data_IF_312506497115
#
_entry.id   IF_312506497115
#
_cell.length_a   1.000
_cell.length_b   1.000
_cell.length_c   1.000
_cell.angle_alpha   90.00
_cell.angle_beta   90.00
_cell.angle_gamma   90.00
#
_symmetry.space_group_name_H-M   'P 1'
#
loop_
_entity.id
_entity.type
_entity.pdbx_description
1 polymer ?
#
# COMPACT_ATOMS: atom_id res chain seq x y z
N UNK A 1 -34.13 -26.69 -51.42
CA UNK A 1 -32.94 -26.21 -50.54
C UNK A 1 -31.45 -25.30 -50.86
N UNK A 2 -31.62 -24.38 -51.28
CA UNK A 2 -30.35 -23.18 -51.88
C UNK A 2 -29.44 -23.47 -50.60
N UNK A 3 -28.35 -24.25 -51.63
CA UNK A 3 -27.08 -24.18 -50.74
C UNK A 3 -26.43 -22.67 -50.94
N UNK A 4 -26.22 -22.32 -49.65
CA UNK A 4 -25.96 -20.72 -49.37
C UNK A 4 -23.93 -20.92 -49.82
N UNK A 5 -23.79 -20.46 -50.62
CA UNK A 5 -21.93 -20.13 -51.03
C UNK A 5 -21.05 -20.00 -49.74
N UNK A 6 -19.74 -20.69 -50.22
CA UNK A 6 -18.78 -20.96 -48.83
C UNK A 6 -18.52 -19.91 -48.42
N UNK A 7 -18.83 -18.58 -48.81
CA UNK A 7 -17.92 -17.37 -48.88
C UNK A 7 -19.63 -16.69 -48.08
N UNK A 8 -20.71 -17.15 -48.19
CA UNK A 8 -21.95 -16.72 -47.37
C UNK A 8 -21.72 -17.69 -46.03
N UNK A 9 -21.29 -18.31 -45.88
CA UNK A 9 -20.82 -19.24 -44.73
C UNK A 9 -19.95 -18.63 -43.31
N UNK A 10 -19.19 -18.08 -44.13
CA UNK A 10 -17.80 -17.45 -44.06
C UNK A 10 -17.75 -16.36 -43.08
N UNK A 11 -18.76 -15.35 -43.82
CA UNK A 11 -19.07 -14.51 -42.93
C UNK A 11 -20.16 -14.30 -41.94
N UNK A 12 -21.08 -15.11 -42.33
CA UNK A 12 -21.89 -15.69 -41.34
C UNK A 12 -20.76 -16.46 -39.75
N UNK A 13 -19.74 -17.05 -40.04
CA UNK A 13 -18.90 -17.48 -39.05
C UNK A 13 -17.56 -16.00 -38.74
N UNK A 14 -17.51 -14.88 -39.44
CA UNK A 14 -16.92 -13.81 -38.91
C UNK A 14 -17.95 -13.02 -37.82
N UNK A 15 -19.15 -12.43 -38.59
CA UNK A 15 -19.65 -12.07 -37.54
C UNK A 15 -20.50 -12.35 -36.41
N UNK A 16 -20.39 -14.24 -35.94
CA UNK A 16 -21.21 -14.72 -34.78
C UNK A 16 -19.65 -14.60 -33.95
N UNK A 17 -18.37 -14.33 -34.43
CA UNK A 17 -17.26 -14.36 -33.39
C UNK A 17 -17.23 -12.86 -33.33
N UNK A 18 -17.52 -11.83 -33.54
CA UNK A 18 -17.51 -10.23 -33.32
C UNK A 18 -18.70 -10.39 -32.20
N UNK A 19 -19.87 -10.91 -32.42
CA UNK A 19 -20.65 -10.53 -31.48
C UNK A 19 -20.76 -11.19 -29.96
N UNK A 20 -19.84 -12.24 -30.04
CA UNK A 20 -19.00 -13.23 -28.83
C UNK A 20 -17.97 -12.24 -28.01
N UNK A 21 -17.21 -11.59 -29.00
CA UNK A 21 -16.12 -10.49 -28.87
C UNK A 21 -16.55 -9.49 -27.45
N UNK A 22 -17.60 -8.93 -28.25
CA UNK A 22 -18.30 -7.89 -27.65
C UNK A 22 -19.08 -8.14 -26.34
N UNK A 23 -20.07 -9.46 -26.29
CA UNK A 23 -20.48 -9.77 -24.99
C UNK A 23 -19.18 -10.35 -23.85
N UNK A 24 -18.32 -10.27 -24.67
CA UNK A 24 -17.14 -10.76 -23.31
C UNK A 24 -16.45 -9.34 -22.75
N UNK A 25 -16.74 -8.61 -23.24
CA UNK A 25 -16.15 -7.10 -22.54
C UNK A 25 -16.68 -6.64 -21.29
N UNK A 26 -17.68 -7.17 -21.27
CA UNK A 26 -18.84 -6.35 -20.27
C UNK A 26 -18.55 -7.16 -18.45
N UNK A 27 -17.92 -8.47 -18.96
CA UNK A 27 -17.87 -9.18 -17.71
C UNK A 27 -16.87 -9.52 -16.67
N UNK A 28 -15.37 -8.45 -16.81
CA UNK A 28 -14.52 -8.01 -15.92
C UNK A 28 -15.58 -7.36 -14.95
N UNK A 29 -15.95 -7.90 -13.79
CA UNK A 29 -16.07 -7.12 -12.62
C UNK A 29 -14.92 -6.97 -12.10
N UNK A 30 -14.38 -5.77 -11.45
CA UNK A 30 -13.49 -5.33 -10.78
C UNK A 30 -13.52 -6.05 -9.33
N UNK A 31 -13.52 -7.18 -9.12
CA UNK A 31 -13.94 -7.52 -7.57
C UNK A 31 -12.69 -6.92 -6.82
N UNK A 32 -12.90 -5.43 -7.01
CA UNK A 32 -12.50 -4.72 -5.35
C UNK A 32 -12.92 -5.63 -4.21
N UNK A 33 -12.37 -6.63 -3.72
CA UNK A 33 -11.90 -6.51 -2.38
C UNK A 33 -11.73 -5.92 -1.65
N UNK A 34 -12.88 -5.10 -1.46
CA UNK A 34 -12.93 -3.68 -0.18
C UNK A 34 -12.54 -4.98 1.07
N UNK A 35 -11.12 -4.42 1.12
CA UNK A 35 -10.40 -5.22 2.67
C UNK A 35 -11.62 -4.39 3.93
N UNK A 36 -11.78 -4.78 4.20
CA UNK A 36 -12.46 -4.30 5.50
C UNK A 36 -11.33 -3.31 6.14
N UNK A 37 -11.56 -1.85 6.52
CA UNK A 37 -10.72 -1.34 6.81
C UNK A 37 -10.64 -1.05 8.41
N UNK A 38 -10.76 -2.22 8.75
CA UNK A 38 -9.87 -2.23 10.52
C UNK A 38 -7.91 -2.37 10.06
N UNK A 39 -7.61 -1.47 10.01
CA UNK A 39 -6.17 -1.53 10.63
C UNK A 39 -5.23 -0.29 9.48
N UNK A 40 -5.97 1.09 9.53
CA UNK A 40 -5.70 1.70 9.27
C UNK A 40 -4.57 3.21 10.03
N UNK A 41 -4.84 2.75 11.27
CA UNK A 41 -4.43 3.47 12.49
C UNK A 41 -3.26 3.20 12.90
N UNK A 42 -2.24 3.60 12.67
CA UNK A 42 -1.10 3.32 13.49
C UNK A 42 -1.46 4.42 14.79
N UNK A 43 -1.14 3.54 15.97
CA UNK A 43 -1.65 4.52 17.74
C UNK A 43 -0.70 5.50 17.56
N UNK A 44 -0.89 7.31 17.34
CA UNK A 44 0.37 7.82 17.20
C UNK A 44 0.12 8.39 16.28
N UNK A 45 -0.72 9.17 15.51
CA UNK A 45 -1.08 10.36 14.61
C UNK A 45 -0.71 11.61 15.19
N UNK A 46 -1.46 11.71 16.78
CA UNK A 46 -0.83 12.38 17.09
C UNK A 46 0.05 12.95 18.27
N UNK A 47 1.38 13.63 19.09
CA UNK A 47 1.84 12.99 20.15
C UNK A 47 0.97 13.11 21.54
N UNK A 48 -0.30 13.56 21.74
CA UNK A 48 -0.68 13.18 22.88
C UNK A 48 -1.49 11.86 23.31
N UNK A 49 -1.78 11.24 21.83
CA UNK A 49 -1.86 9.89 21.62
C UNK A 49 -0.80 9.25 22.31
N UNK A 50 0.55 9.33 22.27
CA UNK A 50 2.13 9.26 22.13
C UNK A 50 2.00 8.90 23.51
N UNK A 51 1.65 10.07 24.14
CA UNK A 51 1.96 10.25 25.76
C UNK A 51 0.45 9.10 26.74
N UNK A 52 -0.63 9.46 26.25
CA UNK A 52 -1.35 8.45 26.65
C UNK A 52 -1.23 7.21 26.92
N UNK A 53 -0.57 6.91 25.51
CA UNK A 53 -0.03 5.16 24.99
C UNK A 53 1.09 4.75 26.26
N UNK A 54 2.08 5.73 26.41
CA UNK A 54 3.33 5.49 26.91
C UNK A 54 2.67 5.35 28.59
N UNK A 55 1.43 6.34 28.97
CA UNK A 55 1.21 6.38 30.50
C UNK A 55 -0.12 5.12 30.88
N UNK A 56 -0.70 4.58 29.59
CA UNK A 56 -1.75 3.85 30.29
C UNK A 56 -1.92 2.58 29.34
N UNK A 57 -1.10 2.28 28.47
CA UNK A 57 -1.52 0.95 27.55
C UNK A 57 -0.03 0.70 28.06
N UNK A 58 1.43 1.08 27.19
CA UNK A 58 2.71 0.05 27.56
C UNK A 58 3.76 1.11 27.61
N UNK A 59 4.40 1.34 29.12
CA UNK A 59 4.58 0.58 29.50
C UNK A 59 3.47 0.76 30.57
N UNK A 60 2.56 1.60 30.72
CA UNK A 60 1.41 1.41 31.43
C UNK A 60 1.86 2.03 33.19
N UNK A 61 1.05 2.55 34.07
CA UNK A 61 1.05 2.43 35.80
C UNK A 61 1.65 3.88 35.85
N UNK A 62 0.95 4.55 34.82
CA UNK A 62 0.95 5.82 34.78
C UNK A 62 2.82 6.44 35.00
N UNK A 63 3.10 5.67 34.30
CA UNK A 63 4.82 5.54 33.51
C UNK A 63 4.85 7.15 32.87
N UNK A 64 5.70 7.65 33.66
CA UNK A 64 6.51 9.20 33.13
C UNK A 64 8.03 9.49 32.14
N UNK A 65 8.04 9.21 31.05
CA UNK A 65 9.43 9.78 30.81
C UNK A 65 10.24 10.68 31.18
N UNK A 66 11.28 10.47 31.46
CA UNK A 66 12.27 11.37 32.77
C UNK A 66 13.39 12.25 31.44
N UNK A 67 13.02 12.22 30.26
CA UNK A 67 13.93 12.60 28.88
C UNK A 67 12.88 13.46 27.78
N UNK A 68 13.12 14.73 27.48
CA UNK A 68 12.29 15.23 26.34
C UNK A 68 11.91 14.50 25.30
N UNK A 69 10.45 14.15 24.42
CA UNK A 69 10.49 13.74 23.63
C UNK A 69 9.95 14.55 22.70
N UNK A 70 9.95 14.41 21.52
CA UNK A 70 9.83 15.30 20.17
C UNK A 70 9.07 15.21 19.64
N UNK A 71 8.58 15.76 18.44
CA UNK A 71 7.20 15.64 17.59
C UNK A 71 7.91 14.28 16.78
N UNK A 72 6.86 13.48 16.31
CA UNK A 72 6.88 12.39 15.03
C UNK A 72 7.50 12.93 13.76
N UNK A 73 8.36 12.74 13.47
CA UNK A 73 8.94 12.74 12.39
C UNK A 73 9.72 11.05 11.18
N UNK A 74 9.77 11.18 10.31
CA UNK A 74 10.48 10.21 9.15
C UNK A 74 12.03 9.99 9.79
N UNK A 75 11.94 9.15 10.04
CA UNK A 75 13.64 8.57 10.21
C UNK A 75 14.09 7.84 9.11
N UNK A 76 13.37 7.41 7.75
CA UNK A 76 13.79 6.69 7.09
C UNK A 76 13.02 7.26 5.64
N UNK A 77 13.69 6.92 4.21
CA UNK A 77 12.78 7.24 3.51
C UNK A 77 13.11 8.89 2.64
N UNK A 78 12.58 9.51 1.98
CA UNK A 78 12.75 10.70 0.70
C UNK A 78 12.40 11.76 1.68
N UNK A 79 12.01 11.28 2.84
CA UNK A 79 11.50 13.05 3.75
C UNK A 79 11.70 12.67 4.90
N UNK A 80 12.80 11.75 5.20
CA UNK A 80 13.52 11.90 6.46
C UNK A 80 14.39 13.35 7.08
N UNK A 81 14.57 13.60 8.10
CA UNK A 81 15.03 14.29 8.48
C UNK A 81 16.47 14.55 8.56
N UNK A 82 17.07 15.23 8.16
CA UNK A 82 18.35 15.21 8.02
C UNK A 82 19.95 15.30 8.93
N UNK A 83 19.15 14.98 10.31
CA UNK A 83 19.90 14.61 11.36
C UNK A 83 19.90 13.16 11.45
N UNK A 84 19.11 12.08 10.80
CA UNK A 84 18.68 10.81 10.73
C UNK A 84 19.62 10.88 9.47
N UNK A 85 19.74 11.30 8.73
CA UNK A 85 20.46 11.06 7.47
C UNK A 85 22.34 11.26 8.07
N UNK A 86 22.64 12.42 9.02
CA UNK A 86 23.50 12.26 9.12
C UNK A 86 24.53 11.42 10.15
N UNK A 87 23.08 10.55 10.93
CA UNK A 87 23.71 9.71 12.08
C UNK A 87 23.71 8.21 11.47
N UNK A 88 23.13 8.05 10.59
CA UNK A 88 23.52 6.80 9.79
C UNK A 88 24.38 6.61 8.96
N UNK A 89 25.21 7.66 8.31
CA UNK A 89 26.62 7.82 7.52
C UNK A 89 27.24 7.48 8.81
N UNK A 90 27.61 8.39 9.82
CA UNK A 90 28.48 7.78 11.12
C UNK A 90 28.61 6.33 11.58
N UNK A 91 27.14 5.57 11.62
CA UNK A 91 27.38 4.41 12.43
C UNK A 91 28.25 3.69 11.38
N UNK A 92 29.06 3.91 10.35
CA UNK A 92 29.45 2.77 9.28
C UNK A 92 31.26 2.92 8.99
N UNK A 93 31.90 4.25 9.63
CA UNK A 93 33.17 4.04 9.40
C UNK A 93 33.92 3.48 10.45
N UNK A 94 33.35 2.27 10.29
CA UNK A 94 35.02 0.89 11.27
C UNK A 94 36.02 1.34 10.32
N UNK A 95 37.01 2.03 10.15
CA UNK A 95 37.71 1.79 9.91
C UNK A 95 38.51 1.14 10.78
N UNK A 96 38.36 -0.38 10.67
CA UNK A 96 39.57 -1.42 10.98
C UNK A 96 40.83 -1.41 10.11
N UNK A 97 41.90 -0.29 10.56
CA UNK A 97 42.82 -0.39 10.01
C UNK A 97 43.53 -1.62 10.59
N UNK A 98 43.73 -2.11 8.85
CA UNK A 98 44.44 -3.50 8.52
C UNK A 98 46.39 -2.90 8.97
#
# INVERSE_FOLDING_TARGET
MPRLSVRAKRRRKMLSRLVLALMCAAAVRPARRRGRPTAMQEPGGSGEEILNGIRYVRPGNNFQPNFPLFQKMDVNGDTQHPLFELLKVCKGRRRYAT
#
